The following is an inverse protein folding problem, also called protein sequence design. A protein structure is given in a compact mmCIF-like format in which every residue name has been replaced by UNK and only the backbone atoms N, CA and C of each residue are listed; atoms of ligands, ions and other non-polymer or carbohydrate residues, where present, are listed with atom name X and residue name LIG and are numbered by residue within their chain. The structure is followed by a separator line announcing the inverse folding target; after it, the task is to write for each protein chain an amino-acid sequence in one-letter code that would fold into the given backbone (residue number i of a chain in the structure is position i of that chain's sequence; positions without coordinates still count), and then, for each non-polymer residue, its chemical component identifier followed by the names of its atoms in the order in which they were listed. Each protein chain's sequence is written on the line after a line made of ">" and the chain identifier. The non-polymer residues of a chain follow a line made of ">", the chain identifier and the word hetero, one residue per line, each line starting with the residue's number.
data_IF_871571167617
#
_entry.id   IF_871571167617
#
_cell.length_a   1.000
_cell.length_b   1.000
_cell.length_c   1.000
_cell.angle_alpha   90.00
_cell.angle_beta   90.00
_cell.angle_gamma   90.00
#
_symmetry.space_group_name_H-M   'P 1'
#
loop_
_entity.id
_entity.type
_entity.pdbx_description
1 polymer ?
#
# COMPACT_ATOMS: atom_id res chain seq x y z
N UNK A 1 -71.95 -34.38 45.41
CA UNK A 1 -72.35 -33.42 44.03
C UNK A 1 -70.86 -32.73 44.23
N UNK A 2 -69.65 -32.79 43.90
CA UNK A 2 -68.63 -31.69 43.90
C UNK A 2 -67.76 -32.08 42.78
N UNK A 3 -67.55 -30.61 42.39
CA UNK A 3 -67.03 -30.37 40.98
C UNK A 3 -65.80 -30.77 40.38
N UNK A 4 -65.39 -31.23 39.38
CA UNK A 4 -64.05 -31.39 38.83
C UNK A 4 -63.93 -30.27 37.71
N UNK A 5 -62.76 -29.01 37.72
CA UNK A 5 -62.07 -28.25 37.01
C UNK A 5 -61.32 -28.71 35.97
N UNK A 6 -62.05 -28.37 34.16
CA UNK A 6 -60.92 -29.10 33.45
C UNK A 6 -60.42 -28.22 33.02
N UNK A 7 -58.72 -27.94 32.64
CA UNK A 7 -57.87 -27.35 32.12
C UNK A 7 -58.20 -27.11 30.55
N UNK A 8 -58.36 -25.43 29.96
CA UNK A 8 -57.85 -25.41 29.12
C UNK A 8 -56.44 -25.09 28.18
N UNK A 9 -56.11 -26.03 27.09
CA UNK A 9 -54.62 -26.37 26.62
C UNK A 9 -55.19 -25.04 25.31
N UNK A 10 -54.61 -23.96 25.21
CA UNK A 10 -54.62 -23.10 24.24
C UNK A 10 -53.32 -22.90 23.61
N UNK A 11 -53.55 -23.42 22.10
CA UNK A 11 -52.14 -23.66 21.01
C UNK A 11 -52.59 -21.91 20.16
N UNK A 12 -51.76 -21.44 20.35
CA UNK A 12 -51.31 -20.24 19.09
C UNK A 12 -50.08 -20.62 18.17
N UNK A 13 -50.07 -19.61 16.70
CA UNK A 13 -50.10 -20.42 15.83
C UNK A 13 -48.23 -20.12 15.30
N UNK A 14 -47.58 -20.76 14.78
CA UNK A 14 -46.23 -20.52 14.93
C UNK A 14 -46.65 -19.27 13.49
N UNK A 15 -46.07 -18.21 13.41
CA UNK A 15 -45.83 -17.30 12.59
C UNK A 15 -44.49 -17.65 11.45
N UNK A 16 -44.89 -18.04 10.43
CA UNK A 16 -43.77 -18.53 9.23
C UNK A 16 -43.37 -17.25 8.88
N UNK A 17 -42.52 -16.75 9.01
CA UNK A 17 -41.80 -15.66 8.61
C UNK A 17 -40.68 -15.82 7.65
N UNK A 18 -41.61 -15.90 6.21
CA UNK A 18 -40.69 -16.35 5.15
C UNK A 18 -39.87 -15.21 4.16
N UNK A 19 -38.82 -14.45 5.37
CA UNK A 19 -38.31 -13.65 4.70
C UNK A 19 -37.72 -13.77 3.17
N UNK A 20 -38.31 -12.37 2.29
CA UNK A 20 -37.87 -12.80 1.06
C UNK A 20 -36.78 -12.42 0.82
N UNK A 21 -35.77 -13.38 0.75
CA UNK A 21 -34.45 -13.19 0.45
C UNK A 21 -34.12 -12.27 -1.22
N UNK A 22 -34.06 -10.77 -0.81
CA UNK A 22 -33.65 -10.01 -1.82
C UNK A 22 -32.05 -10.61 -2.89
N UNK A 23 -32.27 -10.70 -3.76
CA UNK A 23 -30.79 -11.05 -4.38
C UNK A 23 -29.50 -10.20 -4.19
N UNK A 24 -29.06 -11.10 -3.22
CA UNK A 24 -27.51 -10.71 -2.71
C UNK A 24 -26.67 -9.81 -4.05
N UNK A 25 -26.30 -8.74 -4.07
CA UNK A 25 -25.31 -8.20 -4.81
C UNK A 25 -24.00 -9.41 -4.67
N UNK A 26 -23.49 -9.94 -5.75
CA UNK A 26 -22.59 -10.94 -6.54
C UNK A 26 -21.45 -10.41 -5.53
N UNK A 27 -20.92 -10.87 -4.09
CA UNK A 27 -19.54 -10.77 -3.03
C UNK A 27 -18.95 -10.15 -3.83
N UNK A 28 -17.69 -9.00 -3.61
CA UNK A 28 -16.97 -9.13 -3.97
C UNK A 28 -15.95 -10.18 -4.60
N UNK A 29 -15.70 -10.35 -5.98
CA UNK A 29 -14.92 -12.20 -6.58
C UNK A 29 -13.72 -11.96 -5.38
N UNK A 30 -13.88 -12.94 -4.38
CA UNK A 30 -12.03 -13.45 -4.20
C UNK A 30 -10.81 -13.08 -3.66
N UNK A 31 -9.94 -13.46 -3.18
CA UNK A 31 -9.03 -12.46 -2.97
C UNK A 31 -8.58 -11.80 -4.67
N UNK A 32 -7.41 -10.77 -4.39
CA UNK A 32 -6.86 -9.99 -5.22
C UNK A 32 -6.16 -11.25 -6.23
N UNK A 33 -5.42 -12.44 -5.79
CA UNK A 33 -4.71 -13.58 -6.64
C UNK A 33 -6.05 -14.35 -7.27
N UNK A 34 -7.14 -14.19 -6.69
CA UNK A 34 -8.28 -15.27 -7.31
C UNK A 34 -8.99 -14.01 -8.64
N UNK A 35 -8.98 -12.90 -8.06
CA UNK A 35 -9.54 -12.40 -9.20
C UNK A 35 -8.32 -12.12 -10.48
N UNK A 36 -7.06 -12.22 -10.09
CA UNK A 36 -6.42 -11.73 -10.61
C UNK A 36 -6.08 -13.00 -11.86
N UNK A 37 -6.31 -14.46 -11.35
CA UNK A 37 -6.08 -15.17 -12.53
C UNK A 37 -7.46 -15.83 -13.31
N UNK A 38 -8.20 -15.15 -12.60
CA UNK A 38 -9.34 -15.02 -13.67
C UNK A 38 -9.61 -14.41 -14.44
N UNK A 39 -8.85 -13.31 -14.62
CA UNK A 39 -8.51 -12.04 -15.54
C UNK A 39 -7.40 -12.56 -16.60
N UNK A 40 -6.43 -13.38 -16.51
CA UNK A 40 -4.86 -13.88 -16.56
C UNK A 40 -5.77 -14.96 -17.09
N UNK A 41 -6.92 -15.90 -17.22
CA UNK A 41 -7.32 -16.72 -18.00
C UNK A 41 -8.36 -16.66 -18.93
N UNK A 42 -9.47 -15.14 -19.07
CA UNK A 42 -9.64 -15.18 -19.63
C UNK A 42 -9.37 -13.97 -20.65
N UNK A 43 -7.97 -13.37 -20.46
CA UNK A 43 -7.03 -12.61 -21.16
C UNK A 43 -6.02 -13.59 -22.24
N UNK A 44 -5.80 -14.67 -21.73
CA UNK A 44 -4.61 -15.57 -22.41
C UNK A 44 -3.23 -15.12 -22.16
N UNK A 45 -3.12 -14.36 -20.96
CA UNK A 45 -1.58 -13.68 -20.50
C UNK A 45 -1.58 -13.41 -19.64
N UNK A 46 -0.69 -13.47 -18.61
CA UNK A 46 0.13 -12.77 -17.12
C UNK A 46 -0.56 -11.58 -16.74
N UNK A 47 -1.49 -11.80 -15.87
CA UNK A 47 -2.56 -10.77 -15.06
C UNK A 47 -1.20 -9.99 -13.84
N UNK A 48 -0.98 -8.96 -13.70
CA UNK A 48 -0.69 -8.95 -12.25
C UNK A 48 -1.63 -8.93 -10.56
N UNK A 49 -1.04 -9.00 -9.60
CA UNK A 49 -1.39 -9.19 -8.38
C UNK A 49 -0.88 -7.79 -7.82
N UNK A 50 -1.73 -6.77 -8.16
CA UNK A 50 -1.49 -4.93 -8.06
C UNK A 50 -0.88 -5.51 -6.56
N UNK A 51 -2.04 -5.88 -5.58
CA UNK A 51 -2.13 -5.73 -3.97
C UNK A 51 -1.05 -6.16 -3.47
N UNK A 52 0.00 -7.17 -3.94
CA UNK A 52 1.35 -8.01 -3.85
C UNK A 52 2.14 -6.67 -4.32
N UNK A 53 2.48 -6.05 -5.15
CA UNK A 53 3.43 -4.54 -5.39
C UNK A 53 4.12 -4.57 -4.31
N UNK A 54 5.45 -4.64 -4.32
CA UNK A 54 6.40 -3.75 -3.48
C UNK A 54 7.72 -2.63 -4.20
N UNK A 55 8.63 -1.96 -3.58
CA UNK A 55 9.18 -1.80 -4.24
C UNK A 55 9.94 -2.61 -5.53
N UNK A 56 9.97 -3.50 -4.77
CA UNK A 56 11.43 -4.71 -5.50
C UNK A 56 10.55 -5.88 -6.31
N UNK A 57 9.10 -5.89 -5.88
CA UNK A 57 8.23 -6.96 -6.44
C UNK A 57 7.25 -6.97 -7.29
N UNK A 58 7.21 -7.97 -8.00
CA UNK A 58 5.97 -8.22 -8.95
C UNK A 58 5.39 -9.74 -9.17
N UNK A 59 4.21 -9.94 -8.55
CA UNK A 59 3.31 -11.05 -9.06
C UNK A 59 2.67 -11.34 -9.95
N UNK A 60 2.76 -11.94 -10.91
CA UNK A 60 1.73 -12.34 -11.63
C UNK A 60 1.39 -13.61 -11.67
N UNK A 61 -0.48 -13.71 -12.10
CA UNK A 61 -1.05 -14.53 -12.03
C UNK A 61 -1.26 -15.38 -13.63
N UNK A 62 -0.48 -16.71 -13.80
CA UNK A 62 -0.12 -17.06 -15.19
C UNK A 62 -1.58 -17.31 -15.83
N UNK A 63 -1.43 -17.58 -17.12
CA UNK A 63 -3.14 -17.58 -18.03
C UNK A 63 -3.27 -19.33 -17.50
N UNK A 64 -2.84 -19.88 -17.11
CA UNK A 64 -3.16 -21.59 -16.66
C UNK A 64 -3.76 -21.41 -15.64
N UNK A 65 -3.86 -20.49 -14.69
CA UNK A 65 -5.10 -19.85 -14.04
C UNK A 65 -4.68 -20.40 -12.31
N UNK A 66 -3.36 -21.11 -12.42
CA UNK A 66 -3.28 -22.23 -11.26
C UNK A 66 -1.42 -21.53 -10.42
N UNK A 67 -1.15 -21.22 -11.75
CA UNK A 67 0.49 -20.62 -10.83
C UNK A 67 1.06 -19.36 -11.13
N UNK A 68 1.97 -18.51 -10.61
CA UNK A 68 2.32 -17.79 -10.31
C UNK A 68 3.73 -17.15 -10.55
N UNK A 69 4.26 -16.19 -11.33
CA UNK A 69 5.44 -16.05 -11.11
C UNK A 69 5.74 -14.53 -10.67
N UNK A 70 6.69 -14.38 -10.17
CA UNK A 70 7.58 -13.94 -8.84
C UNK A 70 8.89 -12.85 -9.71
N UNK A 71 8.28 -11.65 -9.85
CA UNK A 71 9.40 -11.26 -10.57
C UNK A 71 10.73 -10.09 -9.40
N UNK A 72 11.77 -10.52 -9.43
CA UNK A 72 12.50 -9.66 -7.74
C UNK A 72 13.32 -9.16 -8.67
N UNK A 73 13.76 -8.05 -7.90
CA UNK A 73 14.67 -7.11 -8.23
C UNK A 73 15.53 -6.45 -7.08
N UNK A 74 16.87 -6.31 -7.57
CA UNK A 74 17.75 -5.85 -6.26
C UNK A 74 17.36 -4.77 -5.84
N UNK A 75 17.63 -3.83 -6.89
CA UNK A 75 17.18 -2.45 -6.12
C UNK A 75 15.79 -2.01 -6.61
N UNK A 76 15.18 -0.95 -6.14
CA UNK A 76 14.02 -0.57 -6.03
C UNK A 76 13.77 -0.10 -7.19
N UNK A 77 12.84 -0.52 -8.05
CA UNK A 77 12.06 -0.17 -9.79
C UNK A 77 11.18 0.73 -9.50
N UNK A 78 10.58 1.11 -8.32
CA UNK A 78 9.56 1.31 -8.13
C UNK A 78 9.27 2.14 -6.83
N UNK A 79 9.04 3.55 -6.30
CA UNK A 79 8.61 3.85 -4.48
C UNK A 79 7.60 4.65 -5.02
N UNK A 80 6.74 4.25 -3.58
CA UNK A 80 5.78 4.72 -3.47
C UNK A 80 5.29 6.37 -2.52
N UNK A 81 5.41 7.07 -3.41
CA UNK A 81 5.04 8.80 -3.13
C UNK A 81 3.40 9.20 -3.24
N UNK A 82 2.91 9.44 -2.24
CA UNK A 82 1.85 9.96 -2.24
C UNK A 82 0.48 9.06 -2.79
N UNK A 83 0.39 7.67 -2.14
CA UNK A 83 -0.75 6.75 -2.40
C UNK A 83 -0.56 6.29 -4.04
N UNK A 84 0.72 6.44 -4.71
CA UNK A 84 0.93 6.40 -6.27
C UNK A 84 2.25 5.48 -6.61
N UNK A 85 2.69 4.74 -7.05
CA UNK A 85 4.10 4.13 -7.40
C UNK A 85 4.28 5.02 -8.66
N UNK A 86 5.47 5.39 -8.33
CA UNK A 86 6.49 6.19 -9.48
C UNK A 86 8.03 5.90 -9.78
N UNK A 87 8.37 5.64 -10.87
CA UNK A 87 9.99 5.27 -11.34
C UNK A 87 10.65 6.31 -9.87
N UNK A 88 11.88 5.60 -9.50
CA UNK A 88 12.69 6.03 -8.54
C UNK A 88 13.56 7.56 -9.36
N UNK A 89 13.53 8.62 -8.70
CA UNK A 89 14.18 9.88 -9.12
C UNK A 89 14.88 10.53 -8.44
N UNK A 90 16.40 10.40 -8.26
CA UNK A 90 17.23 10.76 -7.70
C UNK A 90 17.40 12.45 -7.59
N UNK A 91 16.44 13.04 -8.40
CA UNK A 91 16.82 14.49 -8.78
C UNK A 91 16.36 15.20 -7.53
N UNK A 92 17.49 16.29 -7.05
CA UNK A 92 17.61 16.99 -6.02
C UNK A 92 16.05 17.98 -6.15
N UNK A 93 15.36 18.20 -5.12
CA UNK A 93 14.67 19.34 -5.22
C UNK A 93 14.26 20.07 -3.67
N UNK A 94 13.85 21.02 -3.81
CA UNK A 94 13.23 21.88 -2.47
C UNK A 94 12.32 21.47 -1.94
N UNK A 95 12.07 20.92 -1.08
CA UNK A 95 10.45 20.54 -0.78
C UNK A 95 10.13 21.98 0.13
N UNK A 96 8.68 21.48 -0.18
CA UNK A 96 7.82 23.12 0.91
C UNK A 96 8.24 22.95 2.32
N UNK A 97 8.79 22.33 2.84
CA UNK A 97 9.14 23.01 4.41
C UNK A 97 10.58 23.18 4.41
N UNK A 98 11.76 23.35 3.27
CA UNK A 98 12.63 23.96 3.10
C UNK A 98 13.86 23.13 2.85
N UNK A 99 13.58 21.98 3.19
CA UNK A 99 14.54 20.77 2.93
C UNK A 99 14.97 20.21 1.28
N UNK A 100 16.09 19.69 1.33
CA UNK A 100 16.30 19.46 0.15
C UNK A 100 16.35 18.03 0.20
N UNK A 101 15.72 17.26 -0.85
CA UNK A 101 15.73 15.86 -1.20
C UNK A 101 15.38 15.30 -2.53
N UNK A 102 15.53 14.20 -3.00
CA UNK A 102 15.56 13.56 -4.23
C UNK A 102 13.60 13.37 -4.40
N UNK A 103 13.18 13.71 -6.05
CA UNK A 103 12.40 13.91 -6.32
C UNK A 103 11.40 12.94 -5.85
N UNK A 104 11.92 11.47 -6.13
CA UNK A 104 11.25 10.08 -5.90
C UNK A 104 12.41 9.21 -4.95
N UNK A 105 12.40 8.77 -4.08
CA UNK A 105 13.11 7.70 -3.52
C UNK A 105 13.01 6.64 -2.44
N UNK A 106 13.70 5.48 -2.61
CA UNK A 106 12.99 4.28 -1.22
C UNK A 106 13.79 4.18 -0.07
N UNK A 107 14.15 5.51 -0.23
CA UNK A 107 14.33 6.31 1.16
C UNK A 107 14.29 7.82 1.59
N UNK A 108 14.04 7.56 2.76
CA UNK A 108 13.80 9.54 3.40
C UNK A 108 15.39 9.92 3.51
N UNK A 109 15.75 10.80 2.12
CA UNK A 109 16.70 11.58 2.40
C UNK A 109 16.59 13.16 2.72
N UNK A 110 17.24 13.34 3.35
CA UNK A 110 17.17 15.19 3.36
C UNK A 110 18.71 15.73 3.68
N UNK A 111 18.97 16.65 2.62
CA UNK A 111 19.95 17.08 2.72
C UNK A 111 19.27 19.08 3.39
N UNK A 112 20.47 19.18 4.23
CA UNK A 112 20.27 20.74 4.64
C UNK A 112 20.19 21.66 3.62
N UNK A 113 19.48 22.99 4.29
CA UNK A 113 19.26 24.03 3.63
C UNK A 113 20.29 25.07 3.62
N UNK A 114 21.72 24.58 4.56
CA UNK A 114 22.55 25.72 5.33
C UNK A 114 22.07 26.23 6.64
N UNK A 115 22.89 27.57 6.81
CA UNK A 115 22.65 27.70 8.12
C UNK A 115 23.35 27.18 9.59
N UNK A 116 22.68 27.30 10.28
CA UNK A 116 23.10 27.02 12.11
C UNK A 116 22.65 25.59 11.71
N UNK A 117 22.24 25.04 10.86
CA UNK A 117 22.07 23.55 10.76
C UNK A 117 23.01 22.40 11.43
N UNK A 118 22.61 21.68 12.41
CA UNK A 118 24.01 20.69 12.95
C UNK A 118 24.41 19.51 11.90
N UNK A 119 23.36 19.03 10.87
CA UNK A 119 23.33 18.05 10.16
C UNK A 119 23.11 18.77 8.75
N UNK A 120 24.48 17.92 8.26
CA UNK A 120 24.68 18.04 6.63
C UNK A 120 23.25 17.19 5.62
N UNK A 121 23.37 15.74 6.43
CA UNK A 121 22.25 14.94 5.77
C UNK A 121 21.32 13.81 6.50
N UNK A 122 20.45 13.71 6.43
CA UNK A 122 20.12 12.55 7.34
C UNK A 122 19.41 11.71 6.14
N UNK A 123 19.86 10.45 6.75
CA UNK A 123 19.11 9.06 5.88
C UNK A 123 17.96 8.43 7.03
N UNK A 124 16.96 8.39 6.67
CA UNK A 124 16.26 7.40 7.31
C UNK A 124 15.13 6.39 6.55
N UNK A 125 14.87 5.32 7.43
CA UNK A 125 13.99 4.35 6.62
C UNK A 125 13.56 3.84 8.18
N UNK A 126 11.92 3.91 7.70
CA UNK A 126 10.92 3.31 8.60
C UNK A 126 11.59 4.12 10.13
N UNK A 127 11.70 3.42 11.35
CA UNK A 127 11.98 3.85 12.55
C UNK A 127 13.66 4.49 12.91
N UNK A 128 14.15 3.77 11.80
CA UNK A 128 15.79 3.99 11.93
C UNK A 128 16.23 5.45 11.28
N UNK A 129 17.07 5.94 11.04
CA UNK A 129 17.41 7.35 10.95
C UNK A 129 19.36 7.52 11.27
N UNK A 130 19.99 7.60 10.37
CA UNK A 130 21.35 8.02 10.61
C UNK A 130 21.49 9.65 10.16
N UNK A 131 22.25 10.69 10.67
CA UNK A 131 22.67 11.72 10.03
C UNK A 131 24.00 12.26 10.45
N UNK A 132 24.67 12.80 9.63
CA UNK A 132 26.02 13.48 9.01
C UNK A 132 25.67 14.94 9.68
N UNK A 133 26.73 14.53 10.32
CA UNK A 133 27.23 16.53 11.12
C UNK A 133 27.54 17.18 10.05
N UNK A 134 27.66 18.24 10.18
CA UNK A 134 28.79 19.97 9.99
C UNK A 134 29.36 20.29 10.88
N UNK A 135 30.43 20.51 10.84
CA UNK A 135 31.38 21.97 11.44
C UNK A 135 30.95 23.03 11.26
N UNK A 136 30.03 23.78 12.51
CA UNK A 136 30.23 25.13 12.46
C UNK A 136 28.68 25.51 11.25
N UNK A 137 28.71 26.71 10.59
CA UNK A 137 27.97 27.16 10.26
C UNK A 137 28.18 26.45 8.53
N UNK A 138 26.79 25.54 8.11
CA UNK A 138 26.73 24.93 6.83
C UNK A 138 26.20 25.96 5.70
N UNK A 139 27.33 26.11 4.91
CA UNK A 139 26.66 26.93 3.75
C UNK A 139 25.14 26.62 2.57
N UNK A 140 24.67 27.55 2.19
CA UNK A 140 23.42 26.56 1.46
C UNK A 140 23.87 26.24 0.16
N UNK A 141 23.01 24.30 -0.10
CA UNK A 141 23.46 24.10 -1.13
C UNK A 141 23.26 24.71 -2.11
N UNK A 142 23.84 25.20 -3.46
CA UNK A 142 23.60 24.52 -4.86
C UNK A 142 22.93 22.93 -5.41
N UNK A 143 22.12 23.24 -5.98
CA UNK A 143 21.77 21.58 -6.93
C UNK A 143 22.23 21.77 -8.44
N UNK A 144 22.36 20.56 -8.69
CA UNK A 144 22.99 19.96 -9.41
C UNK A 144 22.63 18.46 -9.82
N UNK A 145 21.35 18.64 -10.61
CA UNK A 145 20.26 17.71 -10.61
C UNK A 145 20.45 16.28 -9.42
N UNK A 146 21.33 15.32 -9.44
CA UNK A 146 21.00 14.51 -8.26
C UNK A 146 22.01 14.95 -7.23
N UNK A 147 22.85 16.18 -7.09
CA UNK A 147 23.91 16.57 -6.02
C UNK A 147 23.55 17.72 -5.53
N UNK A 148 23.92 17.90 -4.34
CA UNK A 148 23.44 18.98 -3.65
C UNK A 148 25.19 19.94 -3.00
N UNK A 149 25.19 20.63 -3.99
CA UNK A 149 27.31 21.00 -3.50
C UNK A 149 27.07 22.00 -2.67
N UNK A 150 28.15 21.68 -1.44
CA UNK A 150 28.19 23.03 -0.37
C UNK A 150 29.14 23.74 -0.42
#
# INVERSE_FOLDING_TARGET
>A
MTAVLAFMLSVAPALNSQAAASPALPAPLGSPELRASAAAVAAGERVEVVEERSERETVFANPDGTTFTLEKSITPVRVAREGKWVEPDPTLVRNTDGSVGPAAAAVDLSFSAGGDAADLVTIAKGTQSVSLGWPGALPAPRLDGEHAVY
#
